data_IF_301506559655
#
_entry.id   IF_301506559655
#
_cell.length_a   1.000
_cell.length_b   1.000
_cell.length_c   1.000
_cell.angle_alpha   90.00
_cell.angle_beta   90.00
_cell.angle_gamma   90.00
#
_symmetry.space_group_name_H-M   'P 1'
#
loop_
_entity.id
_entity.type
_entity.pdbx_description
1 polymer ?
#
# COMPACT_ATOMS: atom_id res chain seq x y z
N UNK A 1 -26.50 -3.35 0.17
CA UNK A 1 -26.31 -4.34 1.13
C UNK A 1 -25.15 -5.30 1.01
N UNK A 2 -24.58 -5.73 -0.36
CA UNK A 2 -23.68 -6.36 -0.32
C UNK A 2 -22.08 -6.49 -0.17
N UNK A 3 -22.00 -4.93 0.71
CA UNK A 3 -20.89 -4.66 1.35
C UNK A 3 -20.83 -4.08 3.15
N UNK A 4 -22.45 -4.59 3.56
CA UNK A 4 -22.32 -4.57 4.73
C UNK A 4 -21.37 -5.41 5.58
N UNK A 5 -20.50 -6.10 5.30
CA UNK A 5 -19.96 -7.30 6.30
C UNK A 5 -18.38 -6.44 6.61
N UNK A 6 -18.45 -5.22 5.49
CA UNK A 6 -17.04 -4.94 5.62
C UNK A 6 -16.93 -3.35 6.65
N UNK A 7 -15.72 -2.89 7.32
CA UNK A 7 -15.84 -1.45 8.09
C UNK A 7 -16.22 -0.42 7.38
N UNK A 8 -16.66 0.57 8.08
CA UNK A 8 -17.01 1.58 7.14
C UNK A 8 -17.75 1.62 6.36
N UNK A 9 -18.81 0.55 5.73
CA UNK A 9 -19.63 0.54 4.81
C UNK A 9 -20.20 1.79 3.76
N UNK A 10 -21.30 1.83 4.97
CA UNK A 10 -21.24 3.21 4.34
C UNK A 10 -20.85 4.30 3.79
N UNK A 11 -19.93 4.91 4.01
CA UNK A 11 -19.07 6.11 3.72
C UNK A 11 -18.57 5.33 2.16
N UNK A 12 -17.73 4.31 2.14
CA UNK A 12 -17.17 3.81 0.96
C UNK A 12 -18.53 3.20 0.07
N UNK A 13 -19.80 2.22 0.52
CA UNK A 13 -20.63 2.84 -0.49
C UNK A 13 -20.95 4.30 -1.27
N UNK A 14 -21.00 5.24 -0.15
CA UNK A 14 -21.06 6.50 -0.72
C UNK A 14 -20.18 7.00 -1.57
N UNK A 15 -18.96 7.00 -1.51
CA UNK A 15 -17.57 6.62 -2.02
C UNK A 15 -17.37 5.83 -3.41
N UNK A 16 -17.78 4.78 -3.70
CA UNK A 16 -17.90 4.22 -4.71
C UNK A 16 -19.09 4.68 -5.56
N UNK A 17 -20.26 4.77 -5.18
CA UNK A 17 -21.15 5.44 -6.11
C UNK A 17 -20.59 6.59 -6.58
N UNK A 18 -19.86 7.45 -5.82
CA UNK A 18 -19.88 8.93 -6.46
C UNK A 18 -18.80 9.01 -7.21
N UNK A 19 -17.77 8.11 -6.88
CA UNK A 19 -16.73 7.97 -8.03
C UNK A 19 -17.06 7.26 -9.32
N UNK A 20 -17.83 6.44 -9.18
CA UNK A 20 -18.29 5.59 -10.58
C UNK A 20 -19.62 6.76 -11.23
N UNK A 21 -19.91 8.22 -10.52
CA UNK A 21 -20.80 8.80 -11.10
C UNK A 21 -19.91 9.77 -11.84
N UNK A 22 -18.69 10.25 -11.57
CA UNK A 22 -17.51 10.97 -11.85
C UNK A 22 -16.20 10.58 -12.83
N UNK A 23 -16.10 8.77 -12.82
CA UNK A 23 -15.44 8.42 -14.23
C UNK A 23 -16.44 8.46 -15.40
N UNK A 24 -18.28 8.64 -15.27
CA UNK A 24 -19.00 8.65 -16.18
C UNK A 24 -19.03 9.94 -16.76
N UNK A 25 -18.94 11.16 -16.05
CA UNK A 25 -18.97 12.58 -16.39
C UNK A 25 -18.17 13.26 -16.46
N UNK A 26 -17.12 12.76 -15.99
CA UNK A 26 -15.68 13.83 -16.04
C UNK A 26 -14.67 13.16 -16.60
N UNK A 27 -14.73 11.69 -16.95
CA UNK A 27 -13.53 10.70 -17.17
C UNK A 27 -13.70 10.18 -18.48
N UNK A 28 -15.42 9.91 -19.03
CA UNK A 28 -15.82 9.17 -20.55
C UNK A 28 -16.03 8.12 -19.93
N UNK A 29 -16.01 7.16 -18.72
CA UNK A 29 -15.98 6.00 -18.34
C UNK A 29 -14.57 5.41 -18.31
N UNK A 30 -13.35 6.06 -18.45
CA UNK A 30 -11.81 5.49 -18.02
C UNK A 30 -11.49 5.86 -17.28
N UNK A 31 -10.90 5.08 -16.81
CA UNK A 31 -9.85 5.38 -15.43
C UNK A 31 -8.92 5.94 -16.04
N UNK A 32 -8.82 7.02 -15.02
CA UNK A 32 -7.99 8.02 -14.75
C UNK A 32 -6.39 7.46 -15.16
N UNK A 33 -5.05 7.52 -15.88
CA UNK A 33 -3.16 6.95 -15.33
C UNK A 33 -2.69 7.86 -15.28
N UNK A 34 -3.63 8.95 -14.11
CA UNK A 34 -2.33 10.18 -13.26
C UNK A 34 -2.92 9.56 -12.22
N UNK A 35 -1.81 10.10 -10.92
CA UNK A 35 -2.00 10.17 -9.50
C UNK A 35 -3.23 11.10 -9.38
N UNK A 36 -3.05 12.36 -9.93
CA UNK A 36 -3.82 13.64 -9.22
C UNK A 36 -5.47 13.33 -9.65
N UNK A 37 -5.69 12.78 -10.90
CA UNK A 37 -6.82 12.45 -11.45
C UNK A 37 -7.33 11.76 -10.18
N UNK A 38 -7.03 10.30 -9.82
CA UNK A 38 -7.03 9.12 -9.36
C UNK A 38 -7.43 9.86 -7.61
N UNK A 39 -6.36 10.82 -7.08
CA UNK A 39 -6.41 11.29 -5.93
C UNK A 39 -7.56 11.84 -5.82
N UNK A 40 -8.55 12.77 -7.35
CA UNK A 40 -9.90 13.62 -6.72
C UNK A 40 -11.03 12.71 -6.77
N UNK A 41 -10.82 11.64 -7.12
CA UNK A 41 -11.84 10.98 -6.88
C UNK A 41 -12.22 10.44 -5.67
N UNK A 42 -13.23 10.47 -5.39
CA UNK A 42 -14.24 10.48 -3.69
C UNK A 42 -13.81 9.06 -3.02
N UNK A 43 -13.17 9.18 -1.91
CA UNK A 43 -12.31 7.77 -0.99
C UNK A 43 -10.77 7.31 -1.47
N UNK A 44 -10.48 8.24 -2.79
CA UNK A 44 -9.32 7.39 -3.35
C UNK A 44 -8.19 8.69 -2.98
N UNK A 45 -7.18 7.94 -1.56
CA UNK A 45 -6.29 8.62 -1.53
C UNK A 45 -4.84 8.13 -1.94
N UNK A 46 -3.47 8.52 -1.65
CA UNK A 46 -2.36 8.37 -2.14
C UNK A 46 -2.24 7.09 -2.34
N UNK A 47 -2.30 6.41 -1.26
CA UNK A 47 -2.13 4.93 -1.05
C UNK A 47 -3.21 3.92 -1.71
N UNK A 48 -4.40 4.45 -2.49
CA UNK A 48 -5.19 3.72 -3.60
C UNK A 48 -4.76 3.99 -4.68
N UNK A 49 -4.80 5.57 -5.12
CA UNK A 49 -4.09 5.85 -6.27
C UNK A 49 -2.77 5.26 -6.80
N UNK A 50 -1.93 4.83 -6.49
CA UNK A 50 -0.65 4.27 -6.13
C UNK A 50 -0.90 2.80 -6.41
N UNK A 51 -1.87 1.91 -5.63
CA UNK A 51 -2.37 0.73 -6.05
C UNK A 51 -2.79 0.57 -7.80
N UNK A 52 -3.54 1.58 -7.74
CA UNK A 52 -4.54 1.32 -9.03
C UNK A 52 -3.70 1.73 -10.26
N UNK A 53 -2.48 2.40 -10.09
CA UNK A 53 -1.10 2.59 -10.94
C UNK A 53 0.04 1.66 -11.51
N UNK A 54 -0.24 0.96 -10.37
CA UNK A 54 0.88 -0.40 -10.29
C UNK A 54 -0.14 -1.56 -10.83
N UNK A 55 -1.26 -1.79 -10.07
CA UNK A 55 -1.84 -2.81 -10.54
C UNK A 55 -2.55 -2.57 -12.15
N UNK A 56 -3.77 -1.92 -11.81
CA UNK A 56 -3.98 -1.48 -13.33
C UNK A 56 -3.46 -0.72 -14.20
N UNK A 57 -1.94 -0.45 -14.22
CA UNK A 57 -1.49 -0.12 -15.51
C UNK A 57 0.14 -0.33 -15.54
N UNK A 58 0.46 -0.97 -14.43
CA UNK A 58 1.50 -1.59 -14.32
C UNK A 58 3.28 -0.26 -13.99
N UNK A 59 2.42 0.94 -13.43
CA UNK A 59 3.02 1.89 -13.01
C UNK A 59 4.45 1.19 -11.89
N UNK A 60 5.49 1.94 -11.50
CA UNK A 60 6.70 1.53 -10.78
C UNK A 60 5.80 2.77 -9.46
N UNK A 61 4.97 2.30 -9.16
CA UNK A 61 4.43 2.86 -7.67
C UNK A 61 4.86 2.05 -6.64
N UNK A 62 4.51 2.50 -5.10
CA UNK A 62 4.89 1.55 -3.89
C UNK A 62 3.92 1.99 -3.10
N UNK A 63 2.80 1.53 -2.97
CA UNK A 63 1.38 1.71 -1.96
C UNK A 63 2.20 1.87 -0.38
N UNK A 64 2.77 2.45 0.08
CA UNK A 64 2.92 2.34 1.39
C UNK A 64 1.76 2.42 2.32
N UNK A 65 1.19 1.31 2.77
CA UNK A 65 0.14 1.12 4.57
C UNK A 65 0.81 1.21 5.37
N UNK A 66 0.30 0.97 6.56
CA UNK A 66 0.46 0.50 8.05
C UNK A 66 1.66 -0.88 7.81
N UNK A 67 1.63 -2.18 7.34
CA UNK A 67 1.93 -2.85 7.20
C UNK A 67 3.89 -2.72 6.24
N UNK A 68 3.57 -1.93 5.53
CA UNK A 68 4.62 -1.45 4.58
C UNK A 68 5.12 -0.87 5.63
N UNK A 69 5.11 0.32 6.14
CA UNK A 69 5.32 1.45 7.04
C UNK A 69 6.44 0.73 8.28
N UNK A 70 5.61 -0.31 8.81
CA UNK A 70 5.95 -1.15 9.71
C UNK A 70 7.25 -2.08 9.55
N UNK A 71 6.87 -2.72 8.39
CA UNK A 71 8.37 -3.53 8.00
C UNK A 71 9.46 -3.05 7.76
N UNK A 72 8.90 -1.71 6.64
CA UNK A 72 10.58 -0.82 6.31
C UNK A 72 11.13 -0.41 7.22
N UNK A 73 10.39 -0.04 8.33
CA UNK A 73 11.38 0.95 9.51
C UNK A 73 11.76 -0.49 10.04
N UNK A 74 11.42 -1.45 10.94
CA UNK A 74 11.72 -2.55 11.71
C UNK A 74 13.00 -3.11 10.98
N UNK A 75 12.97 -3.60 9.56
CA UNK A 75 14.06 -4.38 8.75
C UNK A 75 15.38 -3.26 8.56
N UNK A 76 14.41 -1.82 7.97
CA UNK A 76 15.43 -1.01 8.15
C UNK A 76 15.83 -0.45 6.93
N UNK A 77 15.25 -1.69 5.75
CA UNK A 77 14.87 -1.70 4.44
C UNK A 77 14.69 -0.39 3.76
N UNK A 78 14.01 0.63 4.22
CA UNK A 78 13.32 2.13 3.91
C UNK A 78 13.01 2.67 5.64
N UNK A 79 13.82 3.94 6.00
CA UNK A 79 13.48 4.60 6.94
C UNK A 79 12.61 5.67 6.65
N UNK A 80 11.76 6.10 7.45
CA UNK A 80 11.09 7.11 7.59
C UNK A 80 9.66 7.14 8.60
N UNK A 81 9.81 8.74 9.38
CA UNK A 81 8.82 9.12 9.97
C UNK A 81 7.41 9.30 9.60
N UNK A 82 7.38 9.54 8.29
CA UNK A 82 6.13 9.45 7.31
C UNK A 82 5.65 8.45 6.56
N UNK A 83 4.63 8.59 6.19
CA UNK A 83 4.54 7.40 4.54
C UNK A 83 5.20 7.79 3.39
N UNK A 84 4.87 8.90 3.64
CA UNK A 84 5.29 9.88 1.87
C UNK A 84 7.04 9.19 2.14
N UNK A 85 7.55 9.57 3.28
CA UNK A 85 9.14 8.92 3.43
C UNK A 85 9.84 7.77 2.96
N UNK A 86 8.69 6.92 3.68
CA UNK A 86 9.20 5.48 3.15
C UNK A 86 8.65 4.83 2.11
N UNK A 87 7.80 5.69 1.51
CA UNK A 87 7.41 5.39 0.03
C UNK A 87 8.85 5.94 -0.76
N UNK A 88 8.91 7.29 -0.78
CA UNK A 88 10.18 7.86 -1.36
C UNK A 88 11.64 6.94 -1.33
N UNK A 89 12.12 6.30 -0.15
CA UNK A 89 13.21 5.31 0.44
C UNK A 89 12.87 4.73 -0.44
N UNK A 90 11.78 3.47 -0.17
CA UNK A 90 11.55 2.74 -0.96
C UNK A 90 11.47 2.44 -2.44
N UNK A 91 11.20 3.96 -3.33
CA UNK A 91 11.14 3.94 -4.76
C UNK A 91 12.75 4.02 -4.99
N UNK A 92 13.16 4.60 -4.03
CA UNK A 92 14.77 5.20 -4.52
C UNK A 92 15.54 3.93 -4.78
N UNK A 93 15.36 2.83 -3.82
CA UNK A 93 16.14 1.96 -3.03
C UNK A 93 15.93 0.05 -3.95
N UNK A 94 14.82 0.34 -4.10
CA UNK A 94 14.35 -0.77 -5.19
C UNK A 94 14.57 -1.27 -6.51
N UNK A 95 15.13 -2.11 -6.77
CA UNK A 95 15.65 -2.26 -8.10
C UNK A 95 14.59 -2.18 -8.95
N UNK A 96 14.68 -1.75 -10.01
CA UNK A 96 13.33 -1.44 -11.33
C UNK A 96 13.09 -2.61 -11.49
N UNK A 97 13.03 -3.72 -11.40
CA UNK A 97 12.54 -5.07 -12.02
C UNK A 97 11.73 -5.74 -10.66
N UNK A 98 12.00 -4.96 -9.38
CA UNK A 98 10.98 -5.51 -8.65
C UNK A 98 10.27 -4.58 -7.96
N UNK A 99 9.86 -3.36 -8.36
CA UNK A 99 9.08 -2.35 -7.93
C UNK A 99 7.77 -3.02 -8.09
N UNK A 100 7.50 -3.45 -9.47
CA UNK A 100 5.82 -3.86 -9.74
C UNK A 100 4.82 -4.76 -8.69
N UNK A 101 6.29 -5.42 -7.80
CA UNK A 101 5.92 -6.63 -6.79
C UNK A 101 6.35 -6.20 -5.44
N UNK A 102 7.02 -5.10 -5.17
CA UNK A 102 7.72 -4.88 -3.84
C UNK A 102 6.53 -4.80 -2.62
N UNK A 103 5.59 -3.67 -3.46
CA UNK A 103 4.39 -3.62 -2.71
C UNK A 103 3.69 -5.42 -1.71
N UNK A 104 3.20 -5.68 -2.85
CA UNK A 104 2.47 -7.37 -2.29
C UNK A 104 3.37 -8.29 -1.17
N UNK A 105 4.76 -8.16 -1.81
CA UNK A 105 5.72 -8.67 -1.26
C UNK A 105 6.14 -8.07 0.41
N UNK A 106 6.30 -7.45 0.89
CA UNK A 106 6.73 -6.05 1.89
C UNK A 106 4.65 -6.35 2.56
N UNK A 107 4.06 -5.86 1.99
CA UNK A 107 2.75 -5.95 2.43
C UNK A 107 2.44 -7.62 3.25
N UNK A 108 2.65 -8.51 2.61
CA UNK A 108 2.19 -9.62 2.78
C UNK A 108 3.35 -10.13 3.88
N UNK A 109 4.47 -9.72 3.73
CA UNK A 109 4.96 -10.38 5.35
C UNK A 109 4.71 -9.25 5.94
N UNK A 110 4.34 -8.21 6.31
CA UNK A 110 3.84 -7.68 6.94
C UNK A 110 2.56 -8.10 7.69
N UNK A 111 2.02 -8.74 7.24
CA UNK A 111 0.94 -9.30 7.70
C UNK A 111 0.65 -10.59 8.19
N UNK A 112 1.85 -11.55 7.78
CA UNK A 112 2.15 -12.82 7.95
C UNK A 112 2.73 -12.55 9.01
N UNK A 113 3.78 -12.43 8.77
CA UNK A 113 5.31 -12.55 9.15
C UNK A 113 5.41 -11.46 10.61
N UNK A 114 5.53 -10.54 10.18
CA UNK A 114 6.52 -9.39 10.72
C UNK A 114 5.18 -8.48 11.49
N UNK A 115 4.00 -9.26 12.16
CA UNK A 115 2.57 -8.77 12.56
C UNK A 115 3.17 -7.44 13.91
N UNK A 116 1.94 -6.88 14.26
CA UNK A 116 2.39 -5.38 14.95
C UNK A 116 2.55 -5.84 16.28
N UNK A 117 1.72 -6.49 16.84
CA UNK A 117 2.25 -7.32 18.23
C UNK A 117 3.04 -8.44 18.20
N UNK A 118 2.93 -9.22 17.92
CA UNK A 118 3.63 -10.31 17.74
C UNK A 118 4.41 -11.00 16.44
N UNK A 119 5.24 -10.20 15.98
CA UNK A 119 6.03 -10.82 15.28
C UNK A 119 6.70 -11.68 14.91
N UNK A 120 6.86 -12.86 13.76
CA UNK A 120 6.94 -14.46 13.72
C UNK A 120 8.11 -14.30 13.46
N UNK A 121 9.33 -14.05 14.06
CA UNK A 121 10.61 -13.88 13.74
C UNK A 121 11.26 -15.16 13.59
N UNK A 122 10.98 -15.83 14.44
CA UNK A 122 12.14 -17.73 14.43
C UNK A 122 11.53 -18.17 12.95
N UNK A 123 10.40 -18.15 12.83
CA UNK A 123 10.10 -18.42 10.87
C UNK A 123 10.18 -17.44 9.73
N UNK A 124 11.16 -16.10 10.09
CA UNK A 124 11.33 -15.21 8.94
C UNK A 124 12.28 -15.21 8.74
N UNK A 125 11.98 -15.34 7.16
CA UNK A 125 13.49 -15.81 5.84
C UNK A 125 14.25 -14.54 6.16
N UNK A 126 13.87 -13.23 6.51
CA UNK A 126 15.22 -12.16 6.58
C UNK A 126 15.52 -11.86 8.25
N UNK A 127 15.05 -12.79 9.08
CA UNK A 127 15.48 -12.69 10.49
C UNK A 127 17.10 -12.13 10.58
N UNK A 128 18.12 -13.12 9.71
CA UNK A 128 18.79 -12.54 9.83
C UNK A 128 19.43 -11.39 8.97
N UNK A 129 19.07 -10.90 8.25
CA UNK A 129 19.33 -9.70 7.95
C UNK A 129 18.24 -8.02 8.71
N UNK A 130 17.73 -8.37 9.42
CA UNK A 130 16.52 -7.77 9.81
C UNK A 130 17.24 -6.76 11.15
N UNK A 131 17.35 -5.62 11.23
CA UNK A 131 17.78 -4.53 11.64
C UNK A 131 17.30 -4.43 13.60
N UNK A 132 15.73 -5.06 13.76
CA UNK A 132 14.77 -4.95 14.56
C UNK A 132 15.35 -5.62 16.02
N UNK A 133 15.60 -4.72 16.88
CA UNK A 133 15.75 -5.06 18.28
C UNK A 133 15.16 -5.88 19.14
N UNK A 134 13.81 -5.99 18.87
CA UNK A 134 12.91 -6.74 19.62
C UNK A 134 12.38 -7.58 19.29
N UNK A 135 13.34 -8.83 18.49
CA UNK A 135 12.42 -9.43 17.87
C UNK A 135 12.29 -10.80 19.32
N UNK A 136 11.22 -11.35 18.65
CA UNK A 136 10.31 -12.67 19.66
C UNK A 136 11.47 -13.76 19.07
N UNK A 137 11.50 -14.24 20.63
CA UNK A 137 12.18 -15.55 20.72
C UNK A 137 11.47 -16.83 20.17
#
# INVERSE_FOLDING_TARGET
NEIKSIGLYRTKAKNVLATCQMLITDHQSILPKNRIALESLPGVGRKTANVVLNTAFGEPTIAVDTHIFRVSNRTRIALGKSVNEVEASLLKHTPKAFLKNAHHWILLHGRYVCKARTPNCPSCVIADLCEFKSKSA
#
